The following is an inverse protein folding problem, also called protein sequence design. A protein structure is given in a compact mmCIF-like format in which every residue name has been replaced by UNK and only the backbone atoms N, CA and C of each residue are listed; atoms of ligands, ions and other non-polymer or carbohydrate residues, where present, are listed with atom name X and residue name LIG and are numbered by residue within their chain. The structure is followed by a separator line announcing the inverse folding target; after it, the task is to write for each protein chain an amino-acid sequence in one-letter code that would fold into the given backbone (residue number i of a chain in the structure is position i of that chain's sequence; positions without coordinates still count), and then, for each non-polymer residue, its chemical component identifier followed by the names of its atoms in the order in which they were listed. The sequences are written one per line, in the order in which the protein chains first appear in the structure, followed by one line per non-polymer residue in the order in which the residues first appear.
data_IF_755308008891
#
_entry.id   IF_755308008891
#
_cell.length_a   1.000
_cell.length_b   1.000
_cell.length_c   1.000
_cell.angle_alpha   90.00
_cell.angle_beta   90.00
_cell.angle_gamma   90.00
#
_symmetry.space_group_name_H-M   'P 1'
#
loop_
_entity.id
_entity.type
_entity.pdbx_description
1 polymer ?
#
# COMPACT_ATOMS: atom_id res chain seq x y z
N UNK A 1 19.29 -9.43 2.54
CA UNK A 1 18.62 -9.72 3.81
C UNK A 1 17.08 -10.37 2.35
N UNK A 2 16.56 -11.31 2.81
CA UNK A 2 15.38 -11.48 1.67
C UNK A 2 14.38 -10.34 2.79
N UNK A 3 13.22 -9.46 2.43
CA UNK A 3 12.47 -8.72 2.78
C UNK A 3 11.55 -9.62 3.35
N UNK A 4 11.08 -10.04 4.58
CA UNK A 4 9.65 -10.38 4.44
C UNK A 4 8.41 -9.77 5.43
N UNK A 5 7.55 -9.84 5.08
CA UNK A 5 5.64 -9.50 5.48
C UNK A 5 4.83 -10.23 6.08
N UNK A 6 4.12 -9.43 6.79
CA UNK A 6 3.11 -10.38 7.29
C UNK A 6 1.95 -9.54 7.48
N UNK A 7 1.62 -9.42 6.07
CA UNK A 7 -0.06 -7.81 6.04
C UNK A 7 -1.00 -8.74 6.11
N UNK A 8 -1.12 -9.40 5.32
CA UNK A 8 -1.86 -10.62 4.90
C UNK A 8 -2.35 -11.85 5.49
N UNK A 9 -1.50 -12.51 6.18
CA UNK A 9 -1.24 -14.10 6.74
C UNK A 9 -1.34 -15.11 5.74
N UNK A 10 -0.88 -14.64 4.28
CA UNK A 10 -1.16 -15.28 3.15
C UNK A 10 0.42 -15.40 2.65
N UNK A 11 1.39 -16.40 2.43
CA UNK A 11 2.64 -16.63 2.23
C UNK A 11 2.98 -16.05 0.70
N UNK A 12 2.43 -16.22 -0.63
CA UNK A 12 2.58 -16.05 -1.26
C UNK A 12 1.88 -14.38 -1.76
N UNK A 13 0.49 -14.46 -1.19
CA UNK A 13 0.66 -12.07 -1.19
C UNK A 13 1.70 -11.65 -0.09
N UNK A 14 1.95 -12.04 0.88
CA UNK A 14 3.36 -11.52 1.45
C UNK A 14 4.36 -11.46 1.15
N UNK A 15 4.68 -12.75 0.20
CA UNK A 15 6.10 -12.43 -0.46
C UNK A 15 5.98 -11.30 -1.60
N UNK A 16 4.82 -11.44 -2.21
CA UNK A 16 4.35 -10.67 -3.51
C UNK A 16 4.80 -9.24 -3.36
N UNK A 17 4.23 -8.61 -2.20
CA UNK A 17 4.30 -7.54 -1.09
C UNK A 17 5.68 -7.12 -0.55
N UNK A 18 6.41 -8.24 0.19
CA UNK A 18 7.81 -7.79 0.35
C UNK A 18 8.83 -7.54 -0.78
N UNK A 19 8.37 -8.17 -2.41
CA UNK A 19 9.31 -8.26 -2.99
C UNK A 19 9.06 -6.82 -4.14
N UNK A 20 7.57 -6.73 -4.76
CA UNK A 20 7.12 -5.79 -5.73
C UNK A 20 6.18 -4.39 -5.00
N UNK A 21 7.48 -3.38 -5.39
CA UNK A 21 7.43 -2.18 -4.62
C UNK A 21 5.97 -1.52 -4.82
N UNK A 22 5.27 -1.72 -6.07
CA UNK A 22 4.05 -1.38 -6.73
C UNK A 22 2.74 -2.40 -6.56
N UNK A 23 2.95 -3.36 -5.67
CA UNK A 23 1.92 -3.89 -5.05
C UNK A 23 2.29 -3.84 -4.02
N UNK A 24 2.87 -3.27 -3.00
CA UNK A 24 2.52 -2.46 -1.88
C UNK A 24 2.38 -1.30 -1.86
N UNK A 25 2.39 -0.53 -3.19
CA UNK A 25 1.39 1.14 -3.12
C UNK A 25 -0.05 0.41 -3.35
N UNK A 26 -0.16 -0.82 -4.18
CA UNK A 26 -1.22 -0.80 -4.95
C UNK A 26 -2.05 -1.68 -3.58
N UNK A 27 -1.79 -2.04 -2.82
CA UNK A 27 -2.59 -2.70 -1.32
C UNK A 27 -3.13 -1.50 -0.30
N UNK A 28 -2.14 -0.59 -0.36
CA UNK A 28 -2.43 0.67 0.60
C UNK A 28 -3.51 1.77 -0.30
N UNK A 29 -3.24 1.60 -1.46
CA UNK A 29 -4.39 2.35 -2.03
C UNK A 29 -5.69 1.57 -1.98
N UNK A 30 -5.85 0.12 -2.13
CA UNK A 30 -6.96 -0.45 -1.91
C UNK A 30 -7.17 -0.59 -0.40
N UNK A 31 -6.85 -0.12 0.50
CA UNK A 31 -7.18 0.07 2.26
C UNK A 31 -7.94 1.23 2.27
N UNK A 32 -9.63 1.00 1.79
CA UNK A 32 -10.86 1.64 1.48
C UNK A 32 -12.07 0.73 1.74
N UNK A 33 -12.29 1.13 3.57
CA UNK A 33 -13.79 0.26 4.00
C UNK A 33 -13.48 -0.83 3.94
N UNK A 34 -12.71 -1.43 4.55
CA UNK A 34 -12.06 -2.72 3.75
C UNK A 34 -10.97 -3.49 4.92
N UNK A 35 -11.30 -4.36 5.51
CA UNK A 35 -10.07 -5.00 6.34
C UNK A 35 -8.69 -4.65 5.69
N UNK A 36 -7.66 -4.48 6.51
CA UNK A 36 -6.29 -4.03 5.82
C UNK A 36 -5.85 -5.26 4.88
N UNK A 37 -5.71 -6.44 6.06
CA UNK A 37 -5.32 -7.88 5.33
C UNK A 37 -6.08 -7.66 4.28
N UNK A 38 -7.24 -7.93 3.98
CA UNK A 38 -8.06 -7.97 2.46
C UNK A 38 -7.75 -6.51 1.29
N UNK A 39 -7.30 -5.50 2.43
CA UNK A 39 -6.70 -4.65 0.87
C UNK A 39 -5.36 -5.27 0.38
N UNK A 40 -4.47 -5.68 1.30
CA UNK A 40 -3.83 -5.91 0.98
C UNK A 40 -3.19 -7.58 0.53
N UNK A 41 -4.09 -8.08 0.53
CA UNK A 41 -4.54 -9.69 -0.38
C UNK A 41 -4.65 -9.05 -1.43
N UNK A 42 -5.31 -8.04 -2.50
CA UNK A 42 -5.84 -7.87 -3.59
C UNK A 42 -4.90 -7.73 -4.50
N UNK A 43 -3.55 -6.98 -4.70
CA UNK A 43 -2.13 -7.17 -5.76
C UNK A 43 -1.98 -8.61 -6.33
N UNK A 44 -2.25 -9.56 -5.59
CA UNK A 44 -2.27 -11.15 -5.82
C UNK A 44 -3.36 -11.53 -6.60
N UNK A 45 -4.41 -10.91 -6.28
CA UNK A 45 -5.92 -11.49 -7.01
C UNK A 45 -5.63 -10.62 -8.36
N UNK A 46 -5.03 -9.39 -8.62
CA UNK A 46 -4.86 -8.65 -9.40
C UNK A 46 -3.50 -9.44 -10.72
N UNK A 47 -2.52 -10.09 -9.86
CA UNK A 47 -1.37 -10.84 -10.74
C UNK A 47 -2.28 -12.08 -11.06
N UNK A 48 -2.97 -12.51 -10.86
CA UNK A 48 -3.44 -14.08 -11.10
C UNK A 48 -4.66 -13.76 -12.23
N UNK A 49 -4.98 -12.47 -12.34
CA UNK A 49 -5.92 -12.00 -13.41
C UNK A 49 -5.48 -11.51 -14.52
N UNK A 50 -5.31 -10.65 -14.37
CA UNK A 50 -4.08 -9.86 -15.79
C UNK A 50 -2.64 -10.36 -15.77
N UNK A 51 -2.03 -11.34 -15.00
CA UNK A 51 -0.51 -12.01 -15.32
C UNK A 51 0.38 -11.26 -14.70
N UNK A 52 -0.03 -9.75 -14.43
CA UNK A 52 0.95 -8.72 -14.26
C UNK A 52 0.94 -7.70 -12.95
N UNK A 53 1.84 -7.27 -11.87
CA UNK A 53 1.33 -6.35 -11.33
C UNK A 53 2.71 -4.97 -11.78
N UNK A 54 3.24 -5.19 -12.97
CA UNK A 54 3.80 -4.09 -14.09
C UNK A 54 3.10 -2.86 -13.71
N UNK A 55 3.69 -1.81 -13.16
CA UNK A 55 2.91 -0.38 -13.47
C UNK A 55 2.49 -0.05 -15.31
N UNK A 56 3.78 -0.41 -15.97
CA UNK A 56 3.60 0.71 -17.34
C UNK A 56 2.55 -0.77 -18.06
N UNK A 57 2.42 -1.64 -17.88
CA UNK A 57 1.43 -2.97 -18.63
C UNK A 57 0.30 -2.83 -18.07
N UNK A 58 -0.27 -2.35 -16.45
CA UNK A 58 -1.41 -1.76 -16.21
C UNK A 58 -1.48 -0.63 -16.83
N UNK A 59 -1.18 -0.06 -16.56
CA UNK A 59 -1.24 1.57 -17.00
C UNK A 59 -1.82 1.64 -18.71
N UNK A 60 -1.26 1.06 -19.52
CA UNK A 60 -1.80 0.80 -20.62
C UNK A 60 -2.76 -0.46 -21.39
N UNK A 61 -3.28 -1.26 -20.15
CA UNK A 61 -4.35 -2.12 -20.84
C UNK A 61 -5.58 -1.39 -20.81
N UNK A 62 -6.40 -1.80 -21.40
CA UNK A 62 -7.79 -1.30 -21.82
C UNK A 62 -8.64 -0.90 -20.35
N UNK A 63 -8.87 -0.21 -20.01
CA UNK A 63 -9.63 0.07 -18.70
C UNK A 63 -10.87 -0.93 -18.45
N UNK A 64 -11.16 -1.12 -19.17
CA UNK A 64 -12.51 -2.04 -19.22
C UNK A 64 -12.16 -3.43 -19.23
N UNK A 65 -10.95 -3.89 -19.24
CA UNK A 65 -10.27 -5.38 -19.57
C UNK A 65 -9.92 -5.24 -17.62
N UNK A 66 -9.23 -4.17 -17.12
CA UNK A 66 -8.72 -3.98 -15.76
C UNK A 66 -9.98 -3.93 -14.71
N UNK A 67 -11.40 -3.77 -14.87
CA UNK A 67 -12.54 -3.27 -14.58
C UNK A 67 -13.15 -4.77 -14.41
N UNK A 68 -12.80 -5.91 -15.49
CA UNK A 68 -13.41 -7.38 -15.63
C UNK A 68 -12.44 -8.33 -14.48
N UNK A 69 -11.59 -7.77 -14.66
CA UNK A 69 -10.35 -8.76 -13.59
C UNK A 69 -10.33 -8.11 -12.41
N UNK A 70 -10.76 -6.64 -11.87
CA UNK A 70 -11.14 -6.44 -10.76
C UNK A 70 -12.52 -6.91 -10.16
N UNK A 71 -13.90 -6.96 -10.76
CA UNK A 71 -15.15 -7.45 -10.71
C UNK A 71 -15.10 -8.83 -10.99
N UNK A 72 -14.35 -10.14 -11.32
CA UNK A 72 -14.22 -11.06 -11.59
C UNK A 72 -14.54 -11.79 -10.00
N UNK A 73 -15.63 -12.63 -9.68
CA UNK A 73 -15.83 -13.19 -8.21
C UNK A 73 -15.05 -14.48 -7.76
N UNK A 74 -14.48 -14.30 -6.20
CA UNK A 74 -14.68 -13.38 -5.62
C UNK A 74 -13.60 -11.64 -6.02
N UNK A 75 -14.72 -10.91 -6.00
CA UNK A 75 -13.64 -9.76 -6.36
C UNK A 75 -12.59 -9.00 -5.43
N UNK A 76 -11.75 -8.55 -6.27
CA UNK A 76 -10.55 -7.46 -5.81
C UNK A 76 -10.67 -6.98 -4.60
N UNK A 77 -11.94 -5.81 -4.56
CA UNK A 77 -12.48 -5.03 -3.76
C UNK A 77 -13.99 -4.65 -3.74
N UNK A 78 -14.80 -4.46 -2.35
CA UNK A 78 -16.07 -4.35 -2.83
C UNK A 78 -16.73 -3.49 -3.52
N UNK A 79 -15.99 -2.69 -4.16
CA UNK A 79 -15.49 -1.20 -4.81
C UNK A 79 -14.90 -1.89 -6.18
N UNK A 80 -15.11 -2.50 -7.28
CA UNK A 80 -14.26 -3.09 -8.22
C UNK A 80 -14.43 -1.93 -8.81
N UNK A 81 -15.50 -1.21 -9.32
CA UNK A 81 -15.01 0.22 -10.69
C UNK A 81 -13.78 1.05 -10.07
N UNK A 82 -14.51 1.67 -8.73
CA UNK A 82 -13.67 2.50 -8.39
C UNK A 82 -12.38 2.60 -8.19
N UNK A 83 -11.97 1.14 -7.50
CA UNK A 83 -11.05 0.52 -7.24
C UNK A 83 -9.95 0.37 -8.36
N UNK A 84 -10.37 -0.25 -9.65
CA UNK A 84 -9.56 -0.34 -10.67
C UNK A 84 -9.70 0.59 -11.30
N UNK A 85 -10.43 2.12 -11.56
CA UNK A 85 -10.24 3.37 -11.79
C UNK A 85 -8.37 3.76 -11.42
N UNK A 86 -8.84 3.59 -9.65
CA UNK A 86 -7.99 3.96 -8.92
C UNK A 86 -6.41 3.37 -8.91
N UNK A 87 -5.94 2.60 -8.88
CA UNK A 87 -5.09 1.57 -9.63
C UNK A 87 -4.38 1.75 -10.74
N UNK A 88 -5.02 1.88 -11.67
CA UNK A 88 -4.98 2.26 -12.98
C UNK A 88 -4.48 3.63 -12.92
N UNK A 89 -4.76 4.53 -12.34
CA UNK A 89 -4.57 5.94 -12.15
C UNK A 89 -3.06 6.02 -11.60
N UNK A 90 -2.93 5.41 -10.55
CA UNK A 90 -1.88 5.23 -10.20
C UNK A 90 -0.96 4.68 -10.82
N UNK A 91 -0.72 3.78 -11.42
CA UNK A 91 -0.05 3.16 -12.36
C UNK A 91 0.54 3.88 -13.40
N UNK A 92 -0.19 4.45 -14.10
CA UNK A 92 -0.43 5.62 -14.89
C UNK A 92 0.73 6.82 -14.48
N UNK A 93 0.70 7.44 -13.17
CA UNK A 93 1.09 8.17 -12.52
C UNK A 93 2.55 7.74 -12.14
N UNK A 94 2.79 6.88 -11.81
CA UNK A 94 4.20 6.10 -11.41
C UNK A 94 5.06 6.03 -12.96
N UNK A 95 4.28 5.27 -14.26
CA UNK A 95 5.07 5.49 -15.58
C UNK A 95 5.61 7.09 -16.17
N UNK A 96 4.51 8.21 -15.64
CA UNK A 96 4.54 9.65 -16.04
C UNK A 96 5.58 10.17 -15.20
N UNK A 97 5.52 9.80 -13.94
CA UNK A 97 6.73 10.66 -12.72
C UNK A 97 7.90 10.00 -12.36
N UNK A 98 7.97 8.28 -13.13
CA UNK A 98 9.24 7.58 -12.18
C UNK A 98 9.83 6.74 -13.28
N UNK A 99 8.85 6.60 -14.11
CA UNK A 99 9.17 6.18 -15.45
C UNK A 99 9.10 3.85 -14.95
N UNK A 100 7.80 4.30 -14.17
CA UNK A 100 7.21 2.49 -13.89
C UNK A 100 8.23 2.21 -12.98
N UNK A 101 9.38 3.00 -11.81
CA UNK A 101 9.92 2.37 -11.10
C UNK A 101 9.42 2.76 -9.75
N UNK A 102 8.70 1.99 -9.05
CA UNK A 102 8.12 2.71 -8.31
C UNK A 102 8.93 3.35 -7.40
N UNK A 103 9.68 2.24 -6.95
CA UNK A 103 11.03 2.27 -5.65
C UNK A 103 11.54 3.75 -5.43
N UNK A 104 11.45 4.66 -7.08
CA UNK A 104 12.25 5.71 -7.34
C UNK A 104 11.48 6.95 -6.57
N UNK A 105 10.17 6.63 -6.06
CA UNK A 105 9.56 7.69 -5.03
C UNK A 105 10.34 7.92 -3.69
N UNK A 106 10.82 6.64 -3.14
CA UNK A 106 11.54 6.40 -1.83
C UNK A 106 13.47 6.53 -2.23
N UNK A 107 14.16 6.18 -3.31
CA UNK A 107 15.22 6.26 -3.68
C UNK A 107 15.51 7.02 -4.76
N UNK A 108 15.47 7.50 -5.07
CA UNK A 108 15.59 8.70 -6.29
C UNK A 108 15.87 10.15 -5.79
N UNK A 109 17.70 10.42 -5.66
CA UNK A 109 17.89 12.02 -5.16
C UNK A 109 18.27 11.58 -4.03
N UNK A 110 18.62 10.64 -3.19
CA UNK A 110 18.37 10.46 -1.61
C UNK A 110 17.83 11.73 -0.65
N UNK A 111 16.06 11.41 -1.03
CA UNK A 111 15.29 12.06 -0.63
C UNK A 111 15.26 12.36 1.03
N UNK A 112 14.77 13.17 1.80
CA UNK A 112 14.42 13.44 2.77
C UNK A 112 13.15 12.52 3.18
N UNK A 113 12.55 12.48 4.24
CA UNK A 113 11.44 11.51 4.49
C UNK A 113 10.28 12.78 4.41
N UNK A 114 10.38 14.22 4.45
CA UNK A 114 9.57 14.77 4.30
C UNK A 114 9.32 14.96 2.67
N UNK A 115 10.61 14.57 2.08
CA UNK A 115 10.46 14.45 0.44
C UNK A 115 9.79 13.24 -0.15
N UNK A 116 10.21 12.23 0.81
CA UNK A 116 9.32 10.82 0.36
C UNK A 116 7.81 11.12 0.59
N UNK A 117 7.30 11.74 1.85
CA UNK A 117 5.86 12.19 2.38
C UNK A 117 5.55 13.00 1.13
N UNK A 118 6.12 14.08 0.75
CA UNK A 118 5.87 15.03 -0.51
C UNK A 118 5.02 14.03 -1.86
N UNK A 119 6.18 13.35 -2.29
CA UNK A 119 5.96 12.59 -3.60
C UNK A 119 4.86 11.17 -3.30
N UNK A 120 5.13 10.78 -1.97
CA UNK A 120 3.63 9.85 -1.76
C UNK A 120 2.21 10.43 -1.76
N UNK A 121 2.09 11.85 -0.81
CA UNK A 121 1.03 12.70 -0.73
C UNK A 121 0.66 13.03 -2.46
N UNK A 122 0.89 12.95 -3.44
CA UNK A 122 0.94 13.44 -5.05
C UNK A 122 0.37 12.23 -5.96
N UNK A 123 0.27 10.86 -5.38
CA UNK A 123 -0.15 9.72 -5.52
C UNK A 123 -1.55 9.49 -5.66
N UNK A 124 -2.28 9.24 -7.20
CA UNK A 124 -3.86 8.91 -6.84
C UNK A 124 -4.08 7.76 -5.26
N UNK A 125 -5.22 8.37 -5.21
CA UNK A 125 -5.64 7.44 -3.69
C UNK A 125 -5.13 7.95 -2.46
N UNK A 126 -3.77 8.45 -2.45
CA UNK A 126 -2.89 8.62 -1.42
C UNK A 126 -3.12 10.31 -0.52
N UNK A 127 -3.68 10.14 0.58
CA UNK A 127 -4.39 11.82 1.36
C UNK A 127 -3.36 11.21 2.50
N UNK A 128 -3.44 12.46 3.14
CA UNK A 128 -2.09 12.84 3.81
C UNK A 128 -1.80 11.38 5.39
N UNK A 129 -2.71 11.13 5.77
CA UNK A 129 -2.71 9.89 7.02
C UNK A 129 -2.20 8.34 6.07
N UNK A 130 -2.41 8.36 4.79
CA UNK A 130 -1.98 6.70 4.24
C UNK A 130 -0.84 7.21 3.26
N UNK A 131 -0.53 8.43 3.17
CA UNK A 131 1.35 8.75 2.84
C UNK A 131 1.84 8.53 4.09
N UNK A 132 1.70 9.28 5.38
CA UNK A 132 2.17 8.84 6.13
C UNK A 132 2.53 7.52 6.89
N UNK A 133 1.27 6.23 7.00
CA UNK A 133 1.41 5.34 6.96
C UNK A 133 2.03 4.70 6.33
N UNK A 134 2.32 4.88 4.91
CA UNK A 134 2.88 4.34 3.87
C UNK A 134 4.27 4.78 4.22
N UNK A 135 4.93 5.95 4.45
CA UNK A 135 6.21 6.25 5.09
C UNK A 135 6.75 5.67 6.37
N UNK A 136 5.86 5.50 7.44
CA UNK A 136 6.30 4.69 8.42
C UNK A 136 6.25 3.13 8.12
N UNK A 137 5.25 2.53 7.50
CA UNK A 137 5.85 1.11 7.20
C UNK A 137 7.20 1.04 6.08
N UNK A 138 7.51 2.24 4.91
CA UNK A 138 8.87 2.04 4.84
C UNK A 138 10.07 2.00 5.33
N UNK A 139 9.56 2.85 6.49
CA UNK A 139 10.93 2.69 7.77
C UNK A 139 11.28 1.93 8.18
N UNK A 140 9.86 1.07 8.70
CA UNK A 140 10.14 0.30 10.18
C UNK A 140 10.02 -1.41 9.10
N UNK A 141 9.47 -1.57 8.19
CA UNK A 141 9.77 -2.88 7.62
C UNK A 141 10.61 -2.44 6.31
N UNK A 142 10.53 -2.12 5.44
CA UNK A 142 10.96 -1.63 4.46
C UNK A 142 12.46 -1.55 4.47
N UNK A 143 13.00 -1.00 5.76
CA UNK A 143 14.38 -0.52 5.80
C UNK A 143 14.73 1.19 4.94
N UNK A 144 13.64 1.69 5.16
CA UNK A 144 14.20 3.19 4.15
C UNK A 144 14.79 3.62 5.48
N UNK A 145 16.22 4.63 5.26
CA UNK A 145 17.24 5.59 5.92
C UNK A 145 17.19 6.55 5.56
N UNK A 146 15.99 7.28 4.89
CA UNK A 146 15.66 8.74 4.51
C UNK A 146 15.64 9.83 5.48
N UNK A 147 16.37 10.79 5.51
CA UNK A 147 16.82 11.35 6.97
C UNK A 147 15.39 11.93 7.27
N UNK A 148 15.02 11.93 8.61
CA UNK A 148 13.65 12.70 9.15
C UNK A 148 12.39 12.05 8.74
N UNK A 149 12.56 10.48 8.40
CA UNK A 149 11.29 9.92 8.48
C UNK A 149 10.19 9.68 9.04
N UNK A 150 10.73 9.60 10.42
CA UNK A 150 10.18 9.45 11.86
C UNK A 150 9.40 10.34 11.66
N UNK A 151 9.96 11.88 11.53
CA UNK A 151 9.29 13.42 12.17
C UNK A 151 8.65 13.16 10.77
N UNK A 152 8.90 13.04 9.75
CA UNK A 152 7.80 13.14 8.37
C UNK A 152 6.30 12.16 8.52
N UNK A 153 6.27 10.84 9.32
CA UNK A 153 5.27 10.03 9.67
C UNK A 153 4.67 10.29 10.52
N UNK A 154 5.06 10.97 11.54
CA UNK A 154 4.64 11.67 12.81
C UNK A 154 3.74 10.21 13.68
N UNK A 155 2.89 10.16 14.35
CA UNK A 155 2.65 9.49 15.73
C UNK A 155 2.55 7.83 15.00
N UNK A 156 2.97 7.78 13.62
CA UNK A 156 2.63 6.46 12.60
C UNK A 156 4.25 6.05 12.81
N UNK A 157 5.21 6.45 13.12
CA UNK A 157 6.48 6.38 13.57
C UNK A 157 7.07 5.87 14.79
N UNK A 158 5.79 6.30 15.73
CA UNK A 158 6.29 6.03 16.94
C UNK A 158 6.69 4.31 17.54
N UNK A 159 7.47 3.99 18.31
CA UNK A 159 8.11 2.87 18.25
C UNK A 159 6.96 2.05 19.47
N UNK A 160 6.89 1.06 19.51
CA UNK A 160 5.99 -0.13 20.10
C UNK A 160 4.85 0.55 19.86
N UNK A 161 3.87 1.41 18.79
CA UNK A 161 2.47 1.29 18.43
C UNK A 161 2.46 0.33 17.56
N UNK A 162 0.86 0.12 18.04
CA UNK A 162 -0.32 -0.63 17.30
C UNK A 162 -1.01 0.33 16.61
N UNK A 163 -1.10 1.18 15.56
CA UNK A 163 -1.77 2.04 15.12
C UNK A 163 -2.34 1.62 13.71
N UNK A 164 -1.56 0.89 12.66
CA UNK A 164 -1.36 1.30 11.09
C UNK A 164 -0.83 -0.70 10.68
N UNK A 165 -1.19 -0.76 9.52
CA UNK A 165 -0.24 -1.86 9.02
C UNK A 165 1.08 -1.94 8.88
N UNK A 166 1.62 -0.56 8.90
CA UNK A 166 3.18 -0.21 9.53
C UNK A 166 3.40 -0.94 10.41
N UNK A 167 2.36 -1.50 11.47
CA UNK A 167 3.36 -1.90 12.78
C UNK A 167 2.83 -3.69 12.69
N UNK A 168 2.34 -4.01 11.40
CA UNK A 168 1.86 -5.70 11.66
C UNK A 168 2.95 -6.40 10.89
N UNK A 169 3.78 -6.92 12.12
CA UNK A 169 5.08 -8.18 11.43
C UNK A 169 4.52 -9.41 11.97
N UNK A 170 3.93 -9.37 12.92
CA UNK A 170 3.35 -11.18 12.90
C UNK A 170 1.64 -11.07 12.84
N UNK A 171 1.11 -12.14 12.96
CA UNK A 171 -0.85 -12.44 13.62
C UNK A 171 -1.04 -11.26 14.38
N UNK A 172 -0.21 -11.87 15.56
CA UNK A 172 -0.13 -10.85 16.97
C UNK A 172 -0.35 -9.67 16.82
N UNK A 173 0.48 -8.55 16.32
CA UNK A 173 0.05 -7.67 15.92
C UNK A 173 -1.05 -7.23 15.04
N UNK A 174 -1.14 -8.04 13.77
CA UNK A 174 -2.14 -7.79 13.15
C UNK A 174 -3.37 -7.67 13.95
N UNK A 175 -3.77 -8.90 15.00
CA UNK A 175 -4.86 -8.34 16.10
C UNK A 175 -5.09 -7.25 16.87
N UNK A 176 -3.84 -6.82 17.07
CA UNK A 176 -3.87 -5.76 17.72
C UNK A 176 -4.19 -4.59 17.08
N UNK A 177 -3.45 -4.36 16.07
CA UNK A 177 -3.77 -3.35 15.04
C UNK A 177 -5.20 -3.02 15.09
N UNK A 178 -5.77 -4.03 14.21
CA UNK A 178 -7.59 -4.40 14.05
C UNK A 178 -7.98 -4.26 15.64
N UNK A 179 -7.58 -4.52 16.92
CA UNK A 179 -8.33 -3.88 17.94
C UNK A 179 -7.91 -2.48 18.22
N UNK A 180 -6.83 -1.48 17.98
CA UNK A 180 -6.89 -0.38 18.27
C UNK A 180 -7.61 0.33 17.58
N UNK A 181 -7.66 0.06 15.75
CA UNK A 181 -8.71 0.50 14.90
C UNK A 181 -9.96 0.49 14.84
N UNK A 182 -10.83 -0.59 15.61
CA UNK A 182 -11.97 -0.82 15.98
C UNK A 182 -12.48 0.00 17.49
N UNK A 183 -11.15 0.35 18.17
CA UNK A 183 -11.92 0.90 19.53
C UNK A 183 -11.72 2.94 18.90
N UNK A 184 -10.72 2.98 18.02
CA UNK A 184 -10.62 4.42 17.71
C UNK A 184 -11.86 4.93 16.48
N UNK A 185 -12.73 3.75 16.05
CA UNK A 185 -13.51 3.77 15.43
C UNK A 185 -14.98 4.20 16.26
N UNK A 186 -14.96 3.12 17.01
CA UNK A 186 -15.76 3.52 17.79
C UNK A 186 -16.09 4.68 18.86
N UNK A 187 -14.90 5.23 19.14
CA UNK A 187 -14.69 7.03 19.77
C UNK A 187 -15.06 7.80 18.81
N UNK A 188 -14.97 7.93 17.68
CA UNK A 188 -15.33 8.54 16.66
C UNK A 188 -16.81 8.59 16.81
N UNK A 189 -17.46 7.55 16.81
CA UNK A 189 -19.34 7.93 16.63
C UNK A 189 -19.28 8.45 18.20
N UNK A 190 -18.93 8.00 19.25
CA UNK A 190 -19.55 8.59 20.31
C UNK A 190 -18.86 10.20 20.50
#
# INVERSE_FOLDING_TARGET
MTRTLHLVGDEKADALLAGEPFALLTGMVLDQQVPMEVAFSGPAKIVDRLGTIDPAAIAAMDPEAVLAAFAERPAVHRFPRSMAQRVQALAAEIVASYGGRTEAIWTEGEPTGAEVLRRLKKLPGFGDQKARIFLALLGKQWGLQAPGWQEAAGDYAAEGCRRSIADVVDEQSLAEVRAFKKEMKARAKS
#
